data_IF_089956161821
#
_entry.id   IF_089956161821
#
_cell.length_a   1.000
_cell.length_b   1.000
_cell.length_c   1.000
_cell.angle_alpha   90.00
_cell.angle_beta   90.00
_cell.angle_gamma   90.00
#
_symmetry.space_group_name_H-M   'P 1'
#
loop_
_entity.id
_entity.type
_entity.pdbx_description
1 polymer ?
#
# COMPACT_ATOMS: atom_id res chain seq x y z
N UNK A 1 26.94 4.47 -3.22
CA UNK A 1 25.64 4.25 -3.83
C UNK A 1 25.65 3.70 -4.81
N UNK A 2 25.00 2.73 -5.83
CA UNK A 2 24.98 2.82 -7.09
C UNK A 2 24.02 3.90 -7.47
N UNK A 3 24.79 4.83 -8.48
CA UNK A 3 23.32 5.75 -9.27
C UNK A 3 22.63 4.91 -9.91
N UNK A 4 21.22 5.13 -9.63
CA UNK A 4 20.29 4.42 -10.58
C UNK A 4 19.55 3.53 -10.42
N UNK A 5 19.51 2.81 -9.28
CA UNK A 5 18.75 1.95 -8.24
C UNK A 5 17.93 2.88 -7.73
N UNK A 6 16.27 2.96 -7.73
CA UNK A 6 15.22 3.89 -7.46
C UNK A 6 15.17 3.65 -5.96
N UNK A 7 15.23 4.44 -4.96
CA UNK A 7 14.35 4.68 -3.91
C UNK A 7 14.20 3.48 -3.33
N UNK A 8 14.68 3.03 -2.58
CA UNK A 8 14.47 2.08 -1.61
C UNK A 8 12.56 2.08 -0.86
N UNK A 9 12.37 2.96 -0.80
CA UNK A 9 11.31 3.57 -0.61
C UNK A 9 10.93 4.75 -1.41
N UNK A 10 9.21 5.33 -1.76
CA UNK A 10 8.71 6.32 -2.59
C UNK A 10 7.03 6.39 -1.26
N UNK A 11 7.13 8.07 -1.53
CA UNK A 11 6.12 8.11 -0.99
C UNK A 11 5.18 8.41 -2.50
N UNK A 12 3.61 7.28 -2.09
CA UNK A 12 2.85 7.04 -3.73
C UNK A 12 1.68 7.67 -3.15
N UNK A 13 0.83 8.43 -4.15
CA UNK A 13 -0.45 8.98 -3.45
C UNK A 13 -1.27 7.86 -3.47
N UNK A 14 -2.23 7.94 -2.52
CA UNK A 14 -3.36 6.57 -2.36
C UNK A 14 -4.00 6.76 -3.36
N UNK A 15 -4.82 7.59 -4.29
CA UNK A 15 -5.42 7.46 -5.10
C UNK A 15 -4.66 6.65 -6.27
N UNK A 16 -3.55 6.39 -6.18
CA UNK A 16 -2.72 5.88 -7.45
C UNK A 16 -2.13 4.20 -7.14
N UNK A 17 -3.19 3.81 -5.34
CA UNK A 17 -3.09 2.58 -5.01
C UNK A 17 -4.74 1.36 -4.78
N UNK A 18 -4.30 0.26 -5.77
CA UNK A 18 -5.81 -0.37 -5.97
C UNK A 18 -5.15 -1.73 -5.43
N UNK A 19 -6.52 -2.60 -5.08
CA UNK A 19 -6.40 -4.03 -4.30
C UNK A 19 -5.94 -4.65 -5.28
N UNK A 20 -5.10 -5.39 -5.43
CA UNK A 20 -4.31 -7.01 -6.16
C UNK A 20 -5.51 -7.90 -6.19
N UNK A 21 -5.74 -8.34 -7.33
CA UNK A 21 -7.35 -9.56 -7.54
C UNK A 21 -6.25 -10.48 -6.72
N UNK A 22 -5.30 -10.91 -6.83
CA UNK A 22 -4.31 -11.70 -6.59
C UNK A 22 -4.23 -11.98 -5.04
N UNK A 23 -4.48 -11.13 -4.16
CA UNK A 23 -4.74 -10.62 -2.87
C UNK A 23 -5.90 -11.97 -2.11
N UNK A 24 -4.91 -13.22 -1.63
CA UNK A 24 -5.83 -14.68 -1.06
C UNK A 24 -6.30 -14.28 0.23
N UNK A 25 -5.98 -13.17 1.06
CA UNK A 25 -5.90 -12.87 2.88
C UNK A 25 -7.67 -12.00 2.33
N UNK A 26 -8.49 -12.76 2.36
CA UNK A 26 -10.16 -11.82 2.69
C UNK A 26 -10.58 -12.32 3.94
N UNK A 27 -10.64 -11.39 4.41
CA UNK A 27 -11.19 -11.32 5.82
C UNK A 27 -12.56 -10.66 6.18
N UNK A 28 -13.94 -10.81 6.60
CA UNK A 28 -14.80 -10.16 6.81
C UNK A 28 -14.70 -8.57 6.78
N UNK A 29 -15.60 -7.82 6.61
CA UNK A 29 -15.17 -6.53 7.13
C UNK A 29 -15.34 -6.24 8.40
N UNK A 30 -16.44 -6.54 8.90
CA UNK A 30 -16.97 -6.74 10.83
C UNK A 30 -15.77 -7.54 11.80
N UNK A 31 -14.88 -8.45 10.98
CA UNK A 31 -14.02 -8.85 11.51
C UNK A 31 -12.03 -8.10 11.44
N UNK A 32 -12.49 -6.87 10.61
CA UNK A 32 -11.16 -5.92 10.48
C UNK A 32 -11.42 -4.90 11.85
N UNK A 33 -10.28 -4.75 12.58
CA UNK A 33 -10.47 -3.84 13.19
C UNK A 33 -10.02 -1.89 12.62
N UNK A 34 -10.79 -2.37 11.68
CA UNK A 34 -10.23 -0.38 10.87
C UNK A 34 -10.28 0.61 11.59
N UNK A 35 -11.29 0.82 13.17
CA UNK A 35 -11.41 2.20 13.59
C UNK A 35 -9.87 2.15 14.16
N UNK A 36 -9.72 1.33 14.98
CA UNK A 36 -8.02 0.91 15.65
C UNK A 36 -7.22 1.64 14.82
N UNK A 37 -6.65 0.33 13.92
CA UNK A 37 -6.12 0.86 12.55
C UNK A 37 -5.94 2.57 12.26
N UNK A 38 -6.92 2.85 11.82
CA UNK A 38 -7.04 4.64 11.83
C UNK A 38 -6.33 5.11 12.84
N UNK A 39 -6.89 5.16 13.77
CA UNK A 39 -6.71 6.24 14.90
C UNK A 39 -4.85 5.42 15.06
N UNK A 40 -4.36 4.64 14.81
CA UNK A 40 -2.71 4.43 14.90
C UNK A 40 -2.15 5.00 13.86
N UNK A 41 -2.55 5.05 12.53
CA UNK A 41 -2.44 5.94 11.60
C UNK A 41 -1.78 6.81 11.36
N UNK A 42 -3.04 8.01 11.65
CA UNK A 42 -3.52 9.02 11.99
C UNK A 42 -2.03 9.53 13.45
N UNK A 43 -2.17 8.90 14.77
CA UNK A 43 -0.95 8.76 15.65
C UNK A 43 0.17 8.94 15.16
N UNK A 44 0.55 7.89 14.56
CA UNK A 44 2.05 7.25 14.46
C UNK A 44 2.36 7.41 13.12
N UNK A 45 1.64 7.33 11.88
CA UNK A 45 1.92 7.42 10.79
C UNK A 45 1.79 5.48 10.27
N UNK A 46 2.02 5.55 9.40
CA UNK A 46 2.02 4.18 8.57
C UNK A 46 3.70 3.78 9.01
N UNK A 47 3.82 2.59 10.04
CA UNK A 47 4.90 2.55 10.67
C UNK A 47 5.69 1.29 9.21
N UNK A 48 4.96 0.77 8.57
CA UNK A 48 5.43 -0.50 7.62
C UNK A 48 5.14 0.45 6.01
N UNK A 49 5.56 -0.23 5.40
CA UNK A 49 5.88 0.73 3.92
C UNK A 49 5.18 -0.56 3.18
N UNK A 50 4.43 -0.20 2.26
CA UNK A 50 3.37 -1.18 1.67
C UNK A 50 4.45 -1.51 0.27
N UNK A 51 4.54 -3.20 0.53
CA UNK A 51 4.79 -3.67 -1.19
C UNK A 51 4.08 -3.65 -1.99
N UNK A 52 4.29 -3.13 -3.38
CA UNK A 52 3.23 -2.88 -4.03
C UNK A 52 3.71 -3.29 -5.59
N UNK A 53 3.12 -3.80 -6.72
CA UNK A 53 3.77 -4.16 -7.71
C UNK A 53 2.99 -3.17 -8.81
N UNK A 54 4.31 -2.27 -9.57
CA UNK A 54 3.45 -1.59 -10.78
C UNK A 54 2.37 -1.91 -11.65
N UNK A 55 1.80 -1.58 -11.70
CA UNK A 55 0.33 -2.26 -12.83
C UNK A 55 1.03 -1.48 -14.71
N UNK A 56 0.82 -2.13 -15.28
CA UNK A 56 1.19 -2.20 -16.99
C UNK A 56 0.11 -0.94 -17.07
N UNK A 57 -1.25 -0.56 -16.73
CA UNK A 57 -2.25 0.53 -17.23
C UNK A 57 -3.32 0.75 -15.86
N UNK A 58 -3.80 1.55 -16.09
CA UNK A 58 -2.92 3.19 -16.26
C UNK A 58 -1.86 3.20 -15.82
N UNK A 59 -0.86 3.84 -16.34
CA UNK A 59 0.91 4.18 -15.76
C UNK A 59 0.69 5.29 -14.62
N UNK A 60 1.28 4.64 -13.91
CA UNK A 60 1.92 5.07 -12.33
C UNK A 60 0.94 5.04 -11.36
N UNK A 61 0.21 3.66 -11.27
CA UNK A 61 -0.55 2.90 -10.58
C UNK A 61 0.09 1.94 -10.23
N UNK A 62 -0.70 1.71 -8.73
CA UNK A 62 -0.14 0.78 -8.00
C UNK A 62 -0.35 -0.63 -7.52
N UNK A 63 -0.76 -1.65 -7.41
CA UNK A 63 -1.73 -3.17 -6.91
C UNK A 63 -0.43 -3.29 -5.62
N UNK A 64 -1.32 -3.17 -4.75
CA UNK A 64 -1.21 -3.46 -2.76
C UNK A 64 -1.37 -5.07 -2.68
N UNK A 65 -0.43 -5.93 -2.47
CA UNK A 65 -0.90 -7.44 -1.73
C UNK A 65 -0.82 -7.81 -0.96
#
# INVERSE_FOLDING_TARGET
MPEGAPPMTTVVKLAKLTLSPINVRKRPDELLEIPQMAADIEARGVLQNLLVTPVKKPRGTFEVF
#
